data_IF_506918233771
#
_entry.id   IF_506918233771
#
_cell.length_a   1.000
_cell.length_b   1.000
_cell.length_c   1.000
_cell.angle_alpha   90.00
_cell.angle_beta   90.00
_cell.angle_gamma   90.00
#
_symmetry.space_group_name_H-M   'P 1'
#
loop_
_entity.id
_entity.type
_entity.pdbx_description
1 polymer ?
#
# COMPACT_ATOMS: atom_id res chain seq x y z
N UNK A 1 27.64 15.26 8.97
CA UNK A 1 26.73 14.57 10.33
C UNK A 1 27.94 13.02 10.11
N UNK A 2 28.81 12.84 11.11
CA UNK A 2 29.57 11.69 10.37
C UNK A 2 28.92 10.75 11.52
N UNK A 3 28.67 9.63 10.88
CA UNK A 3 27.78 8.09 11.62
C UNK A 3 28.76 7.96 11.79
N UNK A 4 29.30 7.26 13.39
CA UNK A 4 29.95 6.56 13.87
C UNK A 4 30.18 4.98 12.91
N UNK A 5 31.37 4.67 12.68
CA UNK A 5 31.55 3.67 11.54
C UNK A 5 30.88 2.31 12.28
N UNK A 6 29.55 1.25 11.85
CA UNK A 6 29.49 0.22 12.12
C UNK A 6 30.45 -0.38 13.00
N UNK A 7 30.57 -0.84 14.44
CA UNK A 7 31.25 -1.88 14.24
C UNK A 7 30.84 -2.96 13.89
N UNK A 8 32.51 -4.24 12.99
CA UNK A 8 32.33 -5.21 12.20
C UNK A 8 31.91 -6.06 13.24
N UNK A 9 30.98 -6.81 13.74
CA UNK A 9 30.58 -7.76 14.92
C UNK A 9 30.87 -9.20 14.15
N UNK A 10 31.44 -9.96 14.24
CA UNK A 10 31.34 -11.77 13.21
C UNK A 10 29.70 -11.86 13.52
N UNK A 11 29.54 -12.35 12.97
CA UNK A 11 28.16 -13.31 12.45
C UNK A 11 27.69 -14.29 13.89
N UNK A 12 27.00 -14.52 14.89
CA UNK A 12 26.90 -15.59 15.08
C UNK A 12 26.27 -16.73 14.68
N UNK A 13 26.33 -18.04 15.22
CA UNK A 13 25.42 -19.09 14.17
C UNK A 13 23.96 -19.00 14.09
N UNK A 14 23.39 -18.63 14.88
CA UNK A 14 21.88 -18.28 14.88
C UNK A 14 21.57 -17.21 13.94
N UNK A 15 22.39 -16.13 13.70
CA UNK A 15 22.10 -15.05 12.74
C UNK A 15 22.19 -15.31 11.49
N UNK A 16 23.69 -16.24 11.23
CA UNK A 16 23.98 -17.58 10.02
C UNK A 16 22.36 -18.18 9.59
N UNK A 17 22.31 -18.73 10.31
CA UNK A 17 20.93 -19.53 10.47
C UNK A 17 19.60 -18.53 9.89
N UNK A 18 18.76 -17.64 10.39
CA UNK A 18 17.98 -16.45 9.79
C UNK A 18 18.30 -16.15 8.95
N UNK A 19 19.51 -15.73 8.75
CA UNK A 19 19.88 -15.27 6.99
C UNK A 19 19.96 -16.47 6.01
N UNK A 20 19.85 -17.31 6.35
CA UNK A 20 20.26 -18.40 5.20
C UNK A 20 18.19 -18.53 4.88
N UNK A 21 17.64 -18.85 6.30
CA UNK A 21 16.21 -19.02 6.13
C UNK A 21 15.65 -18.10 5.33
N UNK A 22 15.99 -16.59 5.61
CA UNK A 22 15.39 -15.84 4.52
C UNK A 22 15.67 -15.37 3.40
N UNK A 23 17.12 -15.85 2.93
CA UNK A 23 17.43 -16.02 1.48
C UNK A 23 16.83 -17.09 0.77
N UNK A 24 17.16 -18.43 1.58
CA UNK A 24 16.18 -19.43 1.10
C UNK A 24 14.58 -19.00 0.55
N UNK A 25 13.96 -18.51 1.14
CA UNK A 25 12.75 -17.93 1.29
C UNK A 25 12.35 -16.88 -0.01
N UNK A 26 13.39 -15.71 -0.10
CA UNK A 26 13.31 -15.12 -1.10
C UNK A 26 13.59 -15.71 -2.37
N UNK A 27 14.20 -16.55 -2.68
CA UNK A 27 14.79 -17.24 -3.47
C UNK A 27 13.44 -18.54 -3.98
N UNK A 28 13.13 -18.72 -3.60
CA UNK A 28 11.68 -19.49 -3.47
C UNK A 28 10.37 -18.78 -4.05
N UNK A 29 10.39 -17.58 -3.62
CA UNK A 29 9.40 -16.69 -3.75
C UNK A 29 9.83 -15.85 -5.51
N UNK A 30 11.33 -15.97 -5.95
CA UNK A 30 11.37 -15.64 -6.97
C UNK A 30 11.47 -16.77 -7.75
N UNK A 31 11.46 -17.93 -7.75
CA UNK A 31 11.22 -19.25 -8.40
C UNK A 31 10.17 -19.85 -8.49
N UNK A 32 8.82 -19.40 -7.88
CA UNK A 32 7.57 -19.78 -7.67
C UNK A 32 7.02 -20.07 -9.22
N UNK A 33 7.32 -19.56 -10.13
CA UNK A 33 7.16 -20.04 -11.45
C UNK A 33 7.76 -21.23 -12.33
N UNK A 34 8.85 -22.00 -11.40
CA UNK A 34 9.29 -23.21 -11.77
C UNK A 34 8.85 -24.62 -11.10
N UNK A 35 8.50 -23.67 -9.86
CA UNK A 35 8.00 -24.73 -8.92
C UNK A 35 6.18 -25.22 -8.33
N UNK A 36 5.77 -24.18 -8.89
CA UNK A 36 4.12 -23.82 -8.61
C UNK A 36 3.62 -23.65 -6.91
N UNK A 37 4.92 -23.15 -6.11
CA UNK A 37 4.29 -23.36 -4.53
C UNK A 37 3.88 -21.97 -4.67
N UNK A 38 2.85 -22.01 -3.85
CA UNK A 38 2.28 -20.30 -3.29
C UNK A 38 3.00 -19.83 -2.46
N UNK A 39 3.00 -18.43 -2.68
CA UNK A 39 3.82 -17.33 -1.82
C UNK A 39 3.49 -17.47 -0.26
N UNK A 40 2.60 -17.91 0.31
CA UNK A 40 2.07 -18.30 1.63
C UNK A 40 2.44 -19.74 2.32
N UNK A 41 2.22 -20.65 1.13
CA UNK A 41 3.17 -21.54 2.09
C UNK A 41 4.88 -21.81 2.04
N UNK A 42 5.14 -20.63 1.06
CA UNK A 42 6.99 -20.63 1.66
C UNK A 42 6.94 -19.68 2.44
N UNK A 43 6.36 -18.51 2.65
CA UNK A 43 6.27 -17.74 4.33
C UNK A 43 5.85 -18.42 5.49
N UNK A 44 4.74 -19.44 5.40
CA UNK A 44 4.65 -20.35 6.64
C UNK A 44 6.31 -21.23 7.04
N UNK A 45 6.57 -21.62 6.28
CA UNK A 45 7.66 -22.74 5.86
C UNK A 45 8.87 -22.07 6.32
N UNK A 46 9.45 -20.96 6.10
CA UNK A 46 9.94 -20.47 6.26
C UNK A 46 10.38 -19.42 8.01
N UNK A 47 8.84 -19.01 8.33
CA UNK A 47 8.47 -18.68 9.41
C UNK A 47 8.58 -20.05 10.55
N UNK A 48 7.53 -21.57 10.45
CA UNK A 48 7.93 -22.40 11.22
C UNK A 48 9.86 -22.48 11.35
N UNK A 49 10.75 -22.47 10.11
CA UNK A 49 11.66 -22.57 10.44
C UNK A 49 12.41 -21.41 11.49
N UNK A 50 12.09 -20.24 10.84
CA UNK A 50 13.04 -18.99 11.93
C UNK A 50 12.43 -19.34 13.40
N UNK A 51 11.69 -19.98 13.58
CA UNK A 51 10.98 -20.15 15.23
C UNK A 51 11.45 -21.59 15.57
N UNK A 52 12.28 -22.28 15.13
CA UNK A 52 12.97 -23.33 15.52
C UNK A 52 14.11 -23.21 16.26
N UNK A 53 13.91 -23.17 17.62
CA UNK A 53 14.76 -22.62 19.07
C UNK A 53 16.29 -23.66 18.41
N UNK A 54 16.27 -24.60 17.98
CA UNK A 54 18.01 -24.83 17.69
C UNK A 54 18.68 -24.04 16.87
N UNK A 55 17.78 -23.68 16.23
CA UNK A 55 18.44 -22.94 14.52
C UNK A 55 19.31 -21.23 14.86
N UNK A 56 17.90 -21.00 15.35
CA UNK A 56 17.44 -19.40 15.58
C UNK A 56 17.89 -18.72 17.16
N UNK A 57 17.44 -20.17 17.82
CA UNK A 57 17.20 -19.34 19.41
C UNK A 57 15.93 -18.59 19.43
N UNK A 58 15.27 -18.43 18.60
CA UNK A 58 13.90 -18.54 18.88
C UNK A 58 13.21 -19.09 18.98
N UNK A 59 11.98 -19.45 19.76
CA UNK A 59 10.70 -20.16 20.32
C UNK A 59 9.81 -19.48 19.04
N UNK A 60 8.32 -20.75 19.11
CA UNK A 60 7.24 -20.00 18.73
C UNK A 60 6.71 -19.29 19.59
N UNK A 61 6.52 -19.48 20.98
CA UNK A 61 5.98 -18.42 21.41
C UNK A 61 6.05 -17.61 21.87
N UNK A 62 7.23 -16.97 21.77
CA UNK A 62 7.90 -15.98 21.50
C UNK A 62 8.01 -15.28 20.30
N UNK A 63 7.91 -15.65 19.43
CA UNK A 63 7.87 -15.20 17.56
C UNK A 63 6.03 -15.00 17.83
N UNK A 64 4.99 -15.47 18.72
CA UNK A 64 3.60 -15.53 18.12
C UNK A 64 3.42 -14.19 19.08
N UNK A 65 4.22 -13.92 20.66
CA UNK A 65 3.71 -12.70 20.76
C UNK A 65 4.47 -11.19 20.19
N UNK A 66 5.36 -11.32 19.03
CA UNK A 66 5.75 -10.57 18.87
C UNK A 66 4.82 -9.80 17.12
N UNK A 67 4.34 -11.04 16.74
CA UNK A 67 3.31 -10.71 15.76
C UNK A 67 1.96 -9.18 16.21
N UNK A 68 1.96 -8.40 15.29
CA UNK A 68 1.17 -7.47 15.23
C UNK A 68 -0.55 -8.10 14.83
N UNK A 69 -0.79 -8.77 15.99
CA UNK A 69 -2.26 -9.15 15.69
C UNK A 69 -3.47 -8.48 15.13
N UNK A 70 -3.32 -7.33 15.66
CA UNK A 70 -4.01 -5.86 15.81
C UNK A 70 -4.01 -5.67 14.32
N UNK A 71 -3.08 -6.02 13.39
CA UNK A 71 -2.97 -5.58 11.81
C UNK A 71 -3.39 -6.54 11.23
N UNK A 72 -3.31 -7.79 11.61
CA UNK A 72 -3.71 -8.65 11.05
C UNK A 72 -5.17 -8.92 11.25
N UNK A 73 -5.78 -8.83 11.90
CA UNK A 73 -7.15 -8.95 12.53
C UNK A 73 -7.95 -7.47 11.60
N UNK A 74 -7.19 -5.94 11.73
CA UNK A 74 -7.35 -4.99 11.12
C UNK A 74 -7.79 -5.11 9.41
N UNK A 75 -6.28 -5.92 8.55
CA UNK A 75 -6.62 -6.32 7.59
C UNK A 75 -8.08 -7.11 7.40
N UNK A 76 -8.15 -8.39 8.23
CA UNK A 76 -9.16 -9.20 7.62
C UNK A 76 -10.68 -8.69 7.74
N UNK A 77 -10.70 -8.07 9.05
CA UNK A 77 -11.72 -7.02 8.98
C UNK A 77 -12.26 -5.97 8.03
N UNK A 78 -11.54 -5.05 7.45
CA UNK A 78 -11.32 -4.45 6.12
C UNK A 78 -11.65 -5.21 4.86
N UNK A 79 -11.48 -6.29 4.26
CA UNK A 79 -11.69 -7.15 3.66
C UNK A 79 -13.06 -8.12 3.50
N UNK A 80 -13.35 -8.23 4.86
CA UNK A 80 -14.96 -8.52 5.02
C UNK A 80 -15.69 -7.34 4.90
N UNK A 81 -15.53 -6.27 5.30
CA UNK A 81 -16.39 -5.13 5.31
C UNK A 81 -16.53 -4.41 3.77
N UNK A 82 -15.06 -4.48 3.10
CA UNK A 82 -14.77 -4.47 1.64
C UNK A 82 -15.83 -5.00 0.71
N UNK A 83 -16.12 -6.69 1.10
CA UNK A 83 -16.66 -7.33 0.73
C UNK A 83 -18.54 -7.21 0.84
N UNK A 84 -18.83 -7.20 2.14
CA UNK A 84 -19.80 -6.73 2.53
C UNK A 84 -20.45 -5.55 1.84
N UNK A 85 -19.90 -4.25 1.70
CA UNK A 85 -20.40 -3.20 1.33
C UNK A 85 -20.46 -3.04 -0.20
N UNK A 86 -20.18 -4.06 -1.05
CA UNK A 86 -19.85 -4.55 -2.39
C UNK A 86 -21.11 -5.90 -2.57
N UNK A 87 -21.66 -6.85 -1.72
CA UNK A 87 -22.70 -7.66 -1.87
C UNK A 87 -24.02 -7.06 -1.37
N UNK A 88 -23.95 -5.87 -0.30
CA UNK A 88 -25.17 -5.62 -0.29
C UNK A 88 -25.52 -3.73 -0.63
N UNK A 89 -24.87 -3.99 -1.74
CA UNK A 89 -25.13 -2.36 -2.71
C UNK A 89 -24.74 -1.04 -1.76
N UNK A 90 -24.36 -0.95 -0.58
CA UNK A 90 -23.87 -0.43 0.07
C UNK A 90 -22.77 0.91 -0.43
N UNK A 91 -21.96 0.06 -1.48
CA UNK A 91 -20.47 0.61 -1.63
C UNK A 91 -21.49 1.99 -2.78
N UNK A 92 -22.44 1.24 -3.89
CA UNK A 92 -22.93 1.71 -4.85
C UNK A 92 -23.91 3.01 -4.47
N UNK A 93 -24.47 2.98 -3.25
CA UNK A 93 -25.26 3.97 -2.36
C UNK A 93 -24.57 5.56 -2.23
N UNK A 94 -23.65 4.98 -1.35
CA UNK A 94 -22.64 5.66 -1.39
C UNK A 94 -21.83 6.66 -1.96
N UNK A 95 -21.83 5.86 -3.38
CA UNK A 95 -21.36 6.57 -4.43
C UNK A 95 -22.14 7.13 -5.19
N UNK A 96 -23.57 7.12 -5.10
CA UNK A 96 -24.39 7.80 -5.92
C UNK A 96 -24.65 8.83 -4.89
N UNK A 97 -24.87 9.12 -3.35
CA UNK A 97 -24.54 9.96 -2.44
C UNK A 97 -23.25 11.11 -2.46
N UNK A 98 -22.40 10.61 -2.69
CA UNK A 98 -21.18 11.33 -2.62
C UNK A 98 -21.03 12.04 -3.99
N UNK A 99 -21.36 11.27 -5.55
CA UNK A 99 -20.83 11.00 -6.81
C UNK A 99 -22.09 11.60 -7.62
N UNK A 100 -23.26 11.03 -7.40
CA UNK A 100 -24.40 11.33 -7.96
C UNK A 100 -25.09 12.42 -8.56
N UNK A 101 -24.61 13.81 -7.39
CA UNK A 101 -24.72 15.08 -7.96
C UNK A 101 -23.62 15.72 -8.74
N UNK A 102 -23.01 14.84 -9.12
CA UNK A 102 -21.69 15.32 -10.44
C UNK A 102 -22.58 14.61 -11.76
N UNK A 103 -22.59 15.23 -13.04
CA UNK A 103 -22.90 15.00 -14.32
C UNK A 103 -21.23 14.01 -14.72
N UNK A 104 -20.82 13.19 -14.15
CA UNK A 104 -19.92 12.35 -14.33
C UNK A 104 -20.02 11.62 -15.64
N UNK A 105 -21.05 11.32 -16.08
CA UNK A 105 -20.97 10.73 -17.66
C UNK A 105 -21.25 11.32 -18.81
N UNK A 106 -21.38 13.15 -18.77
CA UNK A 106 -20.87 13.75 -19.62
C UNK A 106 -19.64 14.54 -19.78
N UNK A 107 -18.65 13.95 -18.39
CA UNK A 107 -17.39 14.61 -18.09
C UNK A 107 -16.30 13.79 -19.30
N UNK A 108 -15.70 14.65 -19.72
CA UNK A 108 -14.27 13.47 -20.44
C UNK A 108 -13.62 12.75 -19.70
N UNK A 109 -13.12 11.70 -19.61
CA UNK A 109 -12.45 10.17 -19.68
C UNK A 109 -11.33 11.02 -18.23
N UNK A 110 -10.40 11.84 -19.47
CA UNK A 110 -9.44 12.90 -18.64
C UNK A 110 -9.92 13.20 -16.99
N UNK A 111 -11.03 14.05 -17.41
CA UNK A 111 -11.43 15.01 -16.11
C UNK A 111 -11.68 13.79 -14.70
N UNK A 112 -12.47 13.03 -15.12
CA UNK A 112 -13.22 11.42 -14.62
C UNK A 112 -12.10 10.88 -13.89
N UNK A 113 -11.14 10.63 -14.31
CA UNK A 113 -9.40 10.31 -13.85
C UNK A 113 -9.02 10.75 -12.93
N UNK A 114 -9.15 12.04 -13.56
CA UNK A 114 -8.39 13.65 -12.28
C UNK A 114 -8.95 13.42 -11.24
N UNK A 115 -10.19 13.19 -11.14
CA UNK A 115 -11.12 13.23 -9.81
C UNK A 115 -10.04 11.74 -8.87
N UNK A 116 -10.54 11.05 -9.27
CA UNK A 116 -10.09 9.73 -9.07
C UNK A 116 -8.42 9.79 -8.50
N UNK A 117 -7.77 10.50 -9.25
CA UNK A 117 -6.26 11.06 -8.95
C UNK A 117 -6.18 11.48 -7.47
N UNK A 118 -7.01 12.98 -7.84
CA UNK A 118 -7.49 14.09 -6.77
C UNK A 118 -7.75 13.36 -5.52
N UNK A 119 -9.31 12.62 -5.90
CA UNK A 119 -8.99 11.74 -4.62
C UNK A 119 -8.14 11.08 -3.80
N UNK A 120 -7.78 9.63 -4.23
CA UNK A 120 -6.40 9.42 -4.44
C UNK A 120 -5.64 9.97 -3.55
N UNK A 121 -4.79 10.68 -3.94
CA UNK A 121 -3.54 11.83 -3.46
C UNK A 121 -4.45 12.46 -2.04
N UNK A 122 -5.27 13.14 -2.54
CA UNK A 122 -5.82 13.37 -0.89
C UNK A 122 -6.30 12.44 0.36
N UNK A 123 -6.37 11.64 -0.14
CA UNK A 123 -7.10 10.79 1.40
C UNK A 123 -6.22 10.37 2.44
N UNK A 124 -5.14 10.42 2.00
CA UNK A 124 -4.03 10.47 3.28
C UNK A 124 -4.51 11.26 4.49
N UNK A 125 -5.31 12.57 4.04
CA UNK A 125 -5.29 13.88 4.96
C UNK A 125 -6.33 13.22 5.91
N UNK A 126 -7.57 12.46 5.76
CA UNK A 126 -8.43 11.70 6.19
C UNK A 126 -8.00 9.76 6.86
N UNK A 127 -7.53 9.42 6.41
CA UNK A 127 -7.21 8.02 6.48
C UNK A 127 -5.56 8.01 6.56
N UNK A 128 -5.13 7.91 7.32
CA UNK A 128 -3.68 7.75 8.03
C UNK A 128 -3.09 6.26 7.75
N UNK A 129 -3.90 5.51 7.62
CA UNK A 129 -3.57 4.17 6.82
C UNK A 129 -3.03 3.49 5.28
N UNK A 130 -2.28 3.49 4.85
CA UNK A 130 -2.44 3.10 3.20
C UNK A 130 -3.36 1.72 2.81
N UNK A 131 -2.98 0.89 3.48
CA UNK A 131 -3.99 -0.16 3.59
C UNK A 131 -5.21 0.17 3.60
N UNK A 132 -5.55 0.89 4.26
CA UNK A 132 -7.17 1.43 4.51
C UNK A 132 -7.58 2.32 3.66
N UNK A 133 -6.97 3.13 3.09
CA UNK A 133 -7.01 4.14 1.91
C UNK A 133 -7.48 3.55 0.58
N UNK A 134 -6.55 2.37 0.15
CA UNK A 134 -6.91 1.57 -1.12
C UNK A 134 -8.28 0.72 -0.63
N UNK A 135 -8.23 0.28 0.82
CA UNK A 135 -9.78 -0.91 0.54
C UNK A 135 -10.98 -0.23 0.74
N UNK A 136 -10.62 1.43 1.13
CA UNK A 136 -11.88 2.56 1.25
C UNK A 136 -12.05 2.79 -0.16
N UNK A 137 -11.03 3.57 -1.00
CA UNK A 137 -11.11 3.91 -2.11
C UNK A 137 -11.67 3.34 -3.31
N UNK A 138 -10.98 1.93 -3.37
CA UNK A 138 -11.63 0.83 -4.27
C UNK A 138 -13.08 0.56 -4.25
N UNK A 139 -13.76 0.70 -3.44
CA UNK A 139 -15.31 0.42 -3.26
C UNK A 139 -15.66 1.63 -3.74
N UNK A 140 -15.59 2.64 -3.07
CA UNK A 140 -15.87 4.27 -2.82
C UNK A 140 -15.78 5.12 -4.27
N UNK A 141 -14.42 4.88 -4.66
CA UNK A 141 -14.45 5.68 -5.86
C UNK A 141 -14.02 5.36 -6.92
N UNK A 142 -13.08 4.25 -6.94
CA UNK A 142 -12.84 3.40 -8.02
C UNK A 142 -13.83 2.86 -9.17
N UNK A 143 -14.05 1.94 -7.81
CA UNK A 143 -15.52 1.29 -9.15
C UNK A 143 -17.19 1.73 -9.60
N UNK A 144 -17.42 3.17 -8.76
CA UNK A 144 -18.46 3.84 -8.86
C UNK A 144 -18.11 5.00 -10.10
N UNK A 145 -16.57 5.10 -9.95
CA UNK A 145 -16.10 6.63 -11.45
C UNK A 145 -15.83 5.11 -12.50
N UNK A 146 -16.03 3.82 -12.26
CA UNK A 146 -15.69 2.95 -13.75
C UNK A 146 -17.42 2.87 -14.54
N UNK A 147 -18.02 3.09 -13.39
CA UNK A 147 -19.75 2.57 -13.97
C UNK A 147 -19.99 4.07 -15.10
N UNK A 148 -18.95 4.95 -15.19
CA UNK A 148 -18.69 6.10 -16.16
C UNK A 148 -18.48 5.80 -17.81
N UNK A 149 -18.18 4.01 -18.24
CA UNK A 149 -17.66 3.32 -19.14
C UNK A 149 -16.26 3.48 -18.76
N UNK A 150 -15.16 3.74 -17.85
CA UNK A 150 -13.82 3.90 -17.80
C UNK A 150 -13.60 2.47 -17.53
N UNK A 151 -12.22 2.10 -17.82
CA UNK A 151 -11.68 0.85 -17.44
C UNK A 151 -11.66 0.56 -16.02
N UNK A 152 -12.22 -0.29 -15.51
CA UNK A 152 -11.96 -0.30 -13.95
C UNK A 152 -10.76 -0.60 -13.11
N UNK A 153 -10.06 -1.38 -13.95
CA UNK A 153 -8.58 -1.56 -13.92
C UNK A 153 -7.84 -0.64 -14.15
N UNK A 154 -7.88 0.51 -14.90
CA UNK A 154 -7.03 1.68 -14.60
C UNK A 154 -7.21 2.60 -13.16
N UNK A 155 -8.91 2.50 -13.25
CA UNK A 155 -9.40 3.50 -12.25
C UNK A 155 -8.97 2.82 -11.08
N UNK A 156 -8.48 1.48 -10.78
CA UNK A 156 -7.85 1.00 -9.66
C UNK A 156 -6.13 1.13 -9.39
N UNK A 157 -5.28 0.89 -10.71
CA UNK A 157 -3.82 1.74 -10.77
C UNK A 157 -3.98 2.95 -10.23
N UNK A 158 -4.71 3.97 -10.59
CA UNK A 158 -4.58 5.74 -10.28
C UNK A 158 -5.29 5.38 -9.05
N UNK A 159 -5.73 4.85 -8.36
CA UNK A 159 -6.39 4.81 -6.61
C UNK A 159 -5.66 4.15 -6.05
N UNK A 160 -4.82 3.02 -6.43
CA UNK A 160 -3.95 2.70 -5.49
C UNK A 160 -2.42 2.99 -5.58
N UNK A 161 -2.07 3.84 -7.17
CA UNK A 161 -1.11 4.68 -7.02
C UNK A 161 -0.99 5.18 -6.00
N UNK A 162 -2.09 6.49 -6.20
CA UNK A 162 -2.45 7.66 -5.78
C UNK A 162 -2.69 7.78 -4.37
N UNK A 163 -2.77 6.66 -4.00
CA UNK A 163 -3.27 6.55 -2.04
C UNK A 163 -1.78 6.30 -1.65
N UNK A 164 -0.69 6.20 -2.52
CA UNK A 164 0.27 5.92 -1.69
C UNK A 164 1.02 7.12 -1.25
N UNK A 165 0.70 8.21 -1.72
CA UNK A 165 1.20 9.55 -1.30
C UNK A 165 0.88 9.75 0.03
N UNK A 166 1.88 9.75 0.78
CA UNK A 166 1.43 9.96 2.47
C UNK A 166 2.77 11.20 2.90
N UNK A 167 3.52 11.90 2.77
CA UNK A 167 4.35 12.86 3.31
C UNK A 167 3.95 13.87 3.77
N UNK A 168 2.24 14.22 4.13
CA UNK A 168 2.26 15.68 4.52
C UNK A 168 2.14 15.49 6.04
N UNK A 169 1.78 14.06 6.98
CA UNK A 169 1.74 14.29 7.81
C UNK A 169 2.81 13.57 8.53
N UNK A 170 3.62 13.82 9.98
CA UNK A 170 3.79 12.76 10.42
C UNK A 170 3.50 11.79 10.60
N UNK A 171 2.33 11.34 10.99
CA UNK A 171 1.79 10.28 11.17
C UNK A 171 0.91 9.42 10.08
N UNK A 172 0.92 9.94 8.77
CA UNK A 172 0.59 9.40 7.65
C UNK A 172 1.28 7.99 7.01
N UNK A 173 2.37 7.88 7.53
CA UNK A 173 3.35 6.65 7.22
C UNK A 173 4.07 6.63 8.56
N UNK A 174 4.29 4.90 8.97
CA UNK A 174 5.01 4.63 9.88
C UNK A 174 6.32 4.67 9.75
N UNK A 175 7.09 4.60 8.71
CA UNK A 175 8.54 5.19 8.41
C UNK A 175 8.56 7.18 8.87
N UNK A 176 8.10 7.90 8.30
CA UNK A 176 8.28 9.40 8.67
C UNK A 176 7.79 9.39 10.20
N UNK A 177 6.80 8.49 10.70
CA UNK A 177 6.73 9.09 12.43
C UNK A 177 7.85 8.36 13.04
N UNK A 178 8.04 7.35 12.57
CA UNK A 178 9.51 6.78 12.97
C UNK A 178 10.34 7.73 13.28
N UNK A 179 11.02 8.19 11.96
CA UNK A 179 12.42 9.59 12.25
C UNK A 179 11.64 10.70 12.68
N UNK A 180 10.01 11.37 12.63
CA UNK A 180 9.54 12.21 13.09
C UNK A 180 10.50 12.74 15.09
N UNK A 181 10.30 11.13 15.36
CA UNK A 181 10.62 11.06 16.96
C UNK A 181 12.27 10.40 16.99
N UNK A 182 13.06 10.32 16.00
CA UNK A 182 14.56 10.00 16.54
C UNK A 182 15.28 11.11 17.41
N UNK A 183 16.26 10.66 18.42
CA UNK A 183 16.67 11.42 19.35
C UNK A 183 17.70 12.02 18.27
N UNK A 184 17.75 12.68 17.15
CA UNK A 184 18.82 13.54 15.77
C UNK A 184 17.93 14.37 15.37
N UNK A 185 18.56 15.58 15.40
CA UNK A 185 18.16 16.50 14.06
C UNK A 185 17.14 15.74 13.00
N UNK A 186 15.66 16.17 12.96
CA UNK A 186 14.84 15.37 12.02
C UNK A 186 14.36 16.55 10.93
N UNK A 187 13.44 16.45 9.99
CA UNK A 187 12.97 17.27 9.86
C UNK A 187 11.44 17.53 10.56
N UNK A 188 10.66 19.17 10.33
CA UNK A 188 9.64 19.28 11.17
C UNK A 188 8.21 19.05 10.18
N UNK A 189 7.35 19.25 11.26
CA UNK A 189 5.75 19.08 10.36
C UNK A 189 5.65 20.03 8.94
N UNK A 190 6.36 21.36 9.26
CA UNK A 190 6.40 22.54 8.14
C UNK A 190 7.08 21.92 7.21
N UNK A 191 8.54 21.55 7.44
CA UNK A 191 9.05 20.63 6.18
C UNK A 191 8.26 19.76 5.81
N UNK A 192 7.69 18.65 6.31
CA UNK A 192 6.69 17.73 5.46
C UNK A 192 5.74 18.46 4.50
N UNK A 193 4.96 19.19 5.17
CA UNK A 193 4.39 20.51 4.62
C UNK A 193 4.62 20.94 3.40
N UNK A 194 5.62 21.54 3.38
CA UNK A 194 6.28 22.08 2.16
C UNK A 194 6.65 21.08 1.12
N UNK A 195 7.21 19.57 1.42
CA UNK A 195 8.09 18.83 0.67
C UNK A 195 6.41 18.11 0.06
N UNK A 196 5.43 18.06 0.92
CA UNK A 196 4.36 17.57 0.42
C UNK A 196 3.62 18.16 -0.94
N UNK A 197 3.21 19.83 -0.59
CA UNK A 197 3.31 20.76 -1.47
C UNK A 197 3.76 20.69 -3.05
N UNK A 198 5.66 20.64 -2.70
CA UNK A 198 5.74 20.22 -3.85
C UNK A 198 5.35 19.21 -4.89
N UNK A 199 5.88 18.18 -4.00
CA UNK A 199 5.64 16.72 -4.58
C UNK A 199 3.66 16.96 -5.10
N UNK A 200 3.07 17.22 -4.83
CA UNK A 200 1.71 16.70 -4.86
C UNK A 200 1.33 16.81 -6.37
N UNK A 201 1.78 18.05 -6.80
CA UNK A 201 1.50 18.77 -8.22
C UNK A 201 2.48 17.68 -9.16
N UNK A 202 3.54 17.50 -9.08
CA UNK A 202 4.29 16.82 -10.34
C UNK A 202 3.85 14.98 -9.83
N UNK A 203 3.70 14.57 -8.62
CA UNK A 203 3.21 13.57 -8.64
C UNK A 203 1.15 12.99 -9.41
N UNK A 204 0.95 13.71 -8.75
CA UNK A 204 -0.41 13.82 -9.87
C UNK A 204 -0.49 13.94 -11.46
N UNK A 205 0.56 14.67 -11.90
CA UNK A 205 0.90 15.02 -13.15
C UNK A 205 1.63 13.83 -13.69
N UNK A 206 2.38 12.64 -13.24
CA UNK A 206 3.27 11.64 -13.78
C UNK A 206 2.13 10.85 -13.29
N UNK A 207 1.08 10.64 -12.57
CA UNK A 207 0.06 9.50 -12.43
C UNK A 207 -1.28 10.15 -13.73
N UNK A 208 -1.53 10.99 -13.94
CA UNK A 208 -1.87 11.54 -15.14
C UNK A 208 -1.76 10.98 -16.50
N UNK A 209 0.02 10.93 -16.46
CA UNK A 209 0.66 10.88 -17.73
C UNK A 209 0.71 9.33 -18.53
N UNK A 210 0.82 8.52 -17.05
CA UNK A 210 0.53 7.27 -17.10
C UNK A 210 -0.72 6.92 -17.10
N UNK A 211 -1.65 7.11 -16.55
CA UNK A 211 -3.03 6.76 -16.96
C UNK A 211 -3.78 6.72 -18.51
N UNK A 212 -3.38 8.54 -18.69
CA UNK A 212 -3.37 9.02 -20.21
C UNK A 212 -2.69 8.49 -21.50
N UNK A 213 -1.34 8.00 -21.04
CA UNK A 213 -0.42 7.93 -22.04
C UNK A 213 0.01 6.41 -21.91
N UNK A 214 0.83 6.26 -20.80
CA UNK A 214 1.84 4.88 -21.19
C UNK A 214 0.86 3.98 -20.59
N UNK A 215 0.21 3.69 -19.41
CA UNK A 215 -0.99 2.34 -19.47
C UNK A 215 -2.14 1.98 -20.63
N UNK A 216 -2.26 3.05 -21.45
CA UNK A 216 -3.29 2.46 -22.55
C UNK A 216 -2.04 2.22 -24.05
N UNK A 217 -0.33 2.68 -23.79
CA UNK A 217 0.21 2.22 -24.86
C UNK A 217 0.88 0.92 -24.85
N UNK A 218 0.32 0.18 -23.55
CA UNK A 218 0.52 -0.68 -22.48
C UNK A 218 -0.17 -1.94 -22.69
N UNK A 219 -1.65 -1.47 -23.46
CA UNK A 219 -3.23 -2.58 -23.18
C UNK A 219 -3.56 -1.97 -22.49
N UNK A 220 -3.91 -0.86 -21.64
CA UNK A 220 -4.75 -0.89 -20.66
C UNK A 220 -5.56 0.18 -21.15
N UNK A 221 -6.67 -0.02 -22.57
CA UNK A 221 -7.60 0.83 -22.42
C UNK A 221 -8.07 2.21 -21.56
N UNK A 222 -8.24 3.42 -21.76
CA UNK A 222 -8.83 3.99 -21.27
C UNK A 222 -10.60 3.74 -20.60
N UNK A 223 -11.51 3.20 -21.68
CA UNK A 223 -12.55 2.70 -21.82
C UNK A 223 -12.67 0.95 -21.58
N UNK A 224 -13.56 0.33 -21.02
CA UNK A 224 -13.84 -0.84 -20.56
C UNK A 224 -14.27 -1.62 -22.42
#
# INVERSE_FOLDING_TARGET
>A
LVLPAPERTAWTPQQKSVALITLLAVAAWATTAWHGIDATSIALAAALAATCKPLTGIDMKTALKKVEWNLILFLAATLVLGEALLQSGAAQRLADALLGALPLAQWPAAAVIALACALALLSHLVITSRTARALVLLPTVALPLAATGLNPALLIFVTVLGSGFCQTLAVSAKPVALFAKADMPTFSDADLLRLSAALLLPIGALLMFFALVVWPLQGLALRA
#
